data_IF_630639280670
#
_entry.id   IF_630639280670
#
_cell.length_a   1.000
_cell.length_b   1.000
_cell.length_c   1.000
_cell.angle_alpha   90.00
_cell.angle_beta   90.00
_cell.angle_gamma   90.00
#
_symmetry.space_group_name_H-M   'P 1'
#
loop_
_entity.id
_entity.type
_entity.pdbx_description
1 polymer ?
#
# COMPACT_ATOMS: atom_id res chain seq x y z
N UNK A 1 8.70 -7.81 -3.72
CA UNK A 1 7.22 -7.86 -3.78
C UNK A 1 7.37 -9.66 -4.26
N UNK A 2 6.49 -9.91 -3.07
CA UNK A 2 5.58 -11.12 -3.34
C UNK A 2 4.22 -11.76 -3.70
N UNK A 3 4.04 -12.60 -4.19
CA UNK A 3 2.58 -13.36 -4.82
C UNK A 3 2.66 -14.41 -4.23
N UNK A 4 0.81 -14.54 -4.24
CA UNK A 4 0.49 -15.83 -3.32
C UNK A 4 -0.81 -15.99 -3.26
N UNK A 5 -0.90 -16.92 -2.57
CA UNK A 5 -2.94 -16.90 -2.80
C UNK A 5 -3.19 -16.60 -1.29
N UNK A 6 -3.52 -15.20 -0.98
CA UNK A 6 -3.36 -14.47 0.37
C UNK A 6 -4.86 -14.35 0.90
N UNK A 7 -5.43 -14.90 0.20
CA UNK A 7 -7.40 -15.73 1.08
C UNK A 7 -6.82 -16.31 1.99
N UNK A 8 -5.48 -17.01 2.27
CA UNK A 8 -5.40 -18.01 3.10
C UNK A 8 -4.93 -16.83 4.09
N UNK A 9 -4.88 -15.58 4.48
CA UNK A 9 -4.73 -15.28 6.15
C UNK A 9 -5.89 -13.90 5.99
N UNK A 10 -6.87 -14.71 5.49
CA UNK A 10 -8.14 -14.29 6.01
C UNK A 10 -8.10 -12.62 5.21
N UNK A 11 -7.80 -12.21 4.11
CA UNK A 11 -8.01 -11.42 3.36
C UNK A 11 -9.20 -12.23 2.15
N UNK A 12 -10.20 -11.33 2.20
CA UNK A 12 -11.47 -11.27 1.10
C UNK A 12 -10.62 -11.72 -0.45
N UNK A 13 -11.05 -12.70 -1.42
CA UNK A 13 -11.20 -12.24 -2.49
C UNK A 13 -11.38 -11.09 -3.12
N UNK A 14 -10.79 -10.48 -4.27
CA UNK A 14 -11.05 -9.33 -4.72
C UNK A 14 -10.75 -8.03 -3.88
N UNK A 15 -10.45 -8.39 -2.65
CA UNK A 15 -9.53 -7.06 -1.68
C UNK A 15 -8.38 -6.74 -2.09
N UNK A 16 -8.01 -5.14 -3.04
CA UNK A 16 -7.12 -5.01 -3.18
C UNK A 16 -6.10 -4.54 -2.17
N UNK A 17 -6.33 -4.24 -1.02
CA UNK A 17 -5.69 -3.80 0.17
C UNK A 17 -5.52 -2.85 0.51
N UNK A 18 -4.48 -2.51 1.84
CA UNK A 18 -4.88 -1.32 1.90
C UNK A 18 -2.87 -1.29 2.27
N UNK A 19 -2.49 -0.12 3.02
CA UNK A 19 -0.99 0.45 3.27
C UNK A 19 -1.03 -0.49 4.83
N UNK A 20 -0.31 -0.64 5.36
CA UNK A 20 0.29 -0.50 6.74
C UNK A 20 1.67 -0.33 7.54
N UNK A 21 1.43 0.46 8.45
CA UNK A 21 2.20 1.75 8.33
C UNK A 21 2.45 1.73 10.02
N UNK A 22 3.80 2.21 10.43
CA UNK A 22 4.23 2.68 12.03
C UNK A 22 3.55 4.09 12.52
N UNK A 23 2.51 5.01 11.44
CA UNK A 23 2.04 5.87 11.90
C UNK A 23 0.58 6.03 11.70
N UNK A 24 -0.06 5.26 11.93
CA UNK A 24 -1.40 5.09 11.64
C UNK A 24 -1.96 6.09 13.08
N UNK A 25 -3.38 6.76 12.59
CA UNK A 25 -4.19 8.40 13.16
C UNK A 25 -3.44 8.58 14.47
N UNK A 26 -3.22 7.51 15.66
CA UNK A 26 -2.74 7.98 16.97
C UNK A 26 -1.07 7.79 17.08
N UNK A 27 -0.32 7.38 15.83
CA UNK A 27 1.15 7.53 15.55
C UNK A 27 1.51 5.70 16.40
N UNK A 28 -0.12 4.92 16.66
CA UNK A 28 0.95 3.75 17.01
C UNK A 28 0.94 2.69 15.85
N UNK A 29 0.87 2.95 15.34
CA UNK A 29 0.43 2.16 13.41
C UNK A 29 -0.85 2.32 13.34
N UNK A 30 -1.22 1.63 11.29
CA UNK A 30 -2.00 0.56 11.25
C UNK A 30 -1.72 -0.74 10.38
N UNK A 31 -1.60 -1.55 11.16
CA UNK A 31 -2.26 -2.02 12.37
C UNK A 31 -1.23 -1.67 13.44
N UNK A 32 -1.89 -1.73 14.71
CA UNK A 32 -0.98 -0.97 15.82
C UNK A 32 -0.30 -2.05 16.26
N UNK A 33 0.97 -1.79 16.51
CA UNK A 33 1.96 -2.78 16.93
C UNK A 33 3.00 -3.42 15.90
N UNK A 34 2.90 -2.99 15.08
CA UNK A 34 3.95 -3.72 14.10
C UNK A 34 5.36 -3.18 14.53
N UNK A 35 6.26 -4.13 14.85
CA UNK A 35 7.34 -3.51 14.67
C UNK A 35 8.43 -4.33 13.70
N UNK A 36 9.43 -3.69 13.07
CA UNK A 36 10.12 -4.22 12.24
C UNK A 36 11.63 -4.36 12.32
N UNK A 37 12.49 -5.97 12.78
CA UNK A 37 13.88 -5.89 12.47
C UNK A 37 14.34 -6.30 11.27
N UNK A 38 15.79 -5.73 11.43
CA UNK A 38 16.44 -6.25 10.14
C UNK A 38 17.72 -6.08 9.98
N UNK A 39 18.84 -6.49 9.80
CA UNK A 39 19.80 -6.85 9.54
C UNK A 39 20.55 -6.16 8.48
N UNK A 40 19.61 -5.40 7.57
CA UNK A 40 20.19 -4.90 6.12
C UNK A 40 21.45 -3.44 6.19
N UNK A 41 21.44 -2.65 7.18
CA UNK A 41 22.71 -2.05 7.43
C UNK A 41 24.03 -2.83 8.11
N UNK A 42 24.08 -4.28 8.47
CA UNK A 42 25.14 -4.96 9.23
C UNK A 42 24.95 -5.61 10.43
N UNK A 43 24.10 -5.02 11.16
CA UNK A 43 23.47 -5.57 12.06
C UNK A 43 22.34 -5.42 12.54
N UNK A 44 21.39 -6.32 13.73
CA UNK A 44 20.09 -6.12 13.98
C UNK A 44 19.82 -4.81 14.59
N UNK A 45 18.76 -4.43 13.72
CA UNK A 45 18.10 -2.86 13.99
C UNK A 45 16.59 -2.96 13.81
N UNK A 46 15.85 -2.45 15.15
CA UNK A 46 14.78 -1.94 15.01
C UNK A 46 14.52 -0.59 13.62
N UNK A 47 13.74 -0.83 13.03
CA UNK A 47 13.06 0.45 11.47
C UNK A 47 11.74 0.92 12.55
N UNK A 48 12.15 2.28 12.36
CA UNK A 48 10.97 2.76 12.90
C UNK A 48 10.43 3.56 11.38
N UNK A 49 10.69 3.50 10.37
CA UNK A 49 10.25 4.27 9.15
C UNK A 49 9.91 2.57 8.01
N UNK A 50 8.80 2.08 8.04
CA UNK A 50 8.47 0.71 6.77
C UNK A 50 6.99 1.12 6.28
N UNK A 51 6.90 0.72 5.54
CA UNK A 51 5.65 0.27 4.94
C UNK A 51 5.89 -1.01 4.41
N UNK A 52 4.44 -1.48 4.47
CA UNK A 52 3.67 -2.71 3.84
C UNK A 52 2.03 -2.62 3.25
N UNK A 53 2.42 -3.26 1.70
CA UNK A 53 1.57 -3.17 1.25
C UNK A 53 0.94 -4.74 0.93
N UNK A 54 -0.56 -4.89 1.26
CA UNK A 54 -0.98 -6.79 0.63
C UNK A 54 -2.43 -6.68 0.76
N UNK A 55 -2.57 -7.51 -0.08
CA UNK A 55 -3.86 -7.75 -0.62
C UNK A 55 -3.99 -9.42 -0.98
N UNK A 56 -5.43 -9.38 -1.64
CA UNK A 56 -6.06 -10.92 -1.45
C UNK A 56 -5.05 -11.54 -2.58
N UNK A 57 -3.34 -11.05 -3.37
CA UNK A 57 -2.87 -12.01 -4.06
C UNK A 57 -1.38 -11.33 -4.11
N UNK A 58 -1.11 -10.16 -3.85
CA UNK A 58 0.34 -9.80 -3.77
C UNK A 58 0.89 -8.96 -2.13
N UNK A 59 2.12 -8.87 -1.93
CA UNK A 59 2.51 -7.73 -0.85
C UNK A 59 3.38 -7.66 -1.32
N UNK A 60 3.99 -6.35 -0.55
CA UNK A 60 5.51 -5.57 -0.68
C UNK A 60 5.66 -5.02 0.93
N UNK A 61 7.25 -4.76 1.24
CA UNK A 61 7.50 -4.53 2.16
C UNK A 61 8.68 -3.89 2.01
N UNK A 62 9.01 -2.62 2.85
CA UNK A 62 9.94 -1.38 2.27
C UNK A 62 10.19 -1.35 3.46
N UNK A 63 12.16 -1.59 4.13
CA UNK A 63 12.29 -0.41 5.30
C UNK A 63 13.05 0.98 4.49
N UNK A 64 12.91 2.11 5.22
CA UNK A 64 13.46 3.43 4.29
C UNK A 64 15.01 3.72 4.99
N UNK A 65 15.90 3.35 4.74
CA UNK A 65 17.32 3.59 5.08
C UNK A 65 18.32 4.61 4.89
N UNK A 66 17.64 5.23 3.49
CA UNK A 66 18.57 6.02 2.64
C UNK A 66 18.21 7.61 2.97
N UNK A 67 17.70 7.63 4.20
CA UNK A 67 17.66 9.39 4.33
C UNK A 67 18.67 10.47 3.91
N UNK A 68 18.42 11.66 3.17
CA UNK A 68 19.73 12.54 3.06
C UNK A 68 18.94 13.71 3.65
N UNK A 69 20.03 14.86 2.38
CA UNK A 69 19.71 16.33 2.62
C UNK A 69 18.57 16.45 1.71
N UNK A 70 18.07 15.91 1.26
CA UNK A 70 16.94 15.93 0.32
C UNK A 70 15.92 15.66 0.40
N UNK A 71 15.50 13.97 1.16
CA UNK A 71 14.81 13.49 1.43
C UNK A 71 14.79 12.53 3.02
N UNK A 72 13.94 12.84 3.78
CA UNK A 72 13.68 12.07 5.24
C UNK A 72 13.39 10.68 5.01
N UNK A 73 13.59 9.61 5.88
CA UNK A 73 13.22 8.29 6.25
C UNK A 73 11.75 8.18 6.18
N UNK A 74 11.06 9.32 6.35
CA UNK A 74 9.55 9.44 6.32
C UNK A 74 8.63 9.70 5.01
N UNK A 75 9.42 10.43 4.43
CA UNK A 75 9.18 10.76 3.13
C UNK A 75 9.78 9.78 1.72
N UNK A 76 10.77 8.81 2.14
CA UNK A 76 10.68 7.54 1.31
C UNK A 76 9.88 6.23 1.83
N UNK A 77 9.07 6.64 2.77
CA UNK A 77 8.48 5.58 3.28
C UNK A 77 6.93 6.32 3.65
N UNK A 78 6.83 6.89 2.46
CA UNK A 78 5.17 7.54 2.90
C UNK A 78 4.51 7.20 2.51
N UNK A 79 3.62 7.04 3.86
CA UNK A 79 2.35 6.37 4.23
C UNK A 79 0.66 7.13 3.73
N UNK A 80 0.64 8.00 3.17
CA UNK A 80 -0.58 8.47 1.90
C UNK A 80 -0.90 8.35 1.06
N UNK A 81 -0.28 6.54 0.75
CA UNK A 81 -0.71 6.17 -0.93
C UNK A 81 -1.07 4.68 -0.69
N UNK A 82 -2.89 4.60 0.40
CA UNK A 82 -2.62 3.45 1.06
C UNK A 82 -3.74 2.36 -0.38
N UNK A 83 -4.19 2.87 -1.38
CA UNK A 83 -4.99 2.15 -2.61
C UNK A 83 -4.16 2.33 -3.63
N UNK A 84 -2.75 2.63 -3.46
CA UNK A 84 -2.26 2.71 -4.95
C UNK A 84 -1.34 1.34 -5.20
N UNK A 85 -1.13 0.60 -4.65
CA UNK A 85 -0.66 -0.95 -4.69
C UNK A 85 0.73 -1.11 -5.02
N UNK A 86 1.27 -1.92 -4.55
CA UNK A 86 2.94 -2.65 -4.26
C UNK A 86 3.83 -1.57 -5.58
N UNK A 87 3.25 -1.90 -7.26
CA UNK A 87 3.67 -1.32 -7.87
C UNK A 87 3.49 0.02 -8.21
N UNK A 88 3.00 1.04 -7.80
CA UNK A 88 2.94 2.16 -7.23
C UNK A 88 4.21 2.78 -6.21
N UNK A 89 4.06 2.04 -5.19
CA UNK A 89 4.40 2.46 -3.68
C UNK A 89 5.78 2.12 -3.68
N UNK A 90 5.44 0.93 -4.09
CA UNK A 90 7.51 0.17 -4.05
C UNK A 90 7.31 -0.85 -5.00
N UNK A 91 7.70 0.26 -5.97
CA UNK A 91 8.04 -0.11 -7.62
C UNK A 91 9.49 -0.98 -7.80
N UNK A 92 9.63 -2.24 -8.28
CA UNK A 92 10.95 -2.58 -8.50
C UNK A 92 11.21 -3.76 -9.75
N UNK A 93 11.57 -4.00 -10.02
CA UNK A 93 11.57 -5.32 -11.07
C UNK A 93 11.92 -6.75 -10.54
N UNK A 94 11.25 -7.11 -10.22
CA UNK A 94 11.10 -8.49 -9.33
C UNK A 94 10.59 -9.53 -10.33
N UNK A 95 11.21 -10.50 -10.07
CA UNK A 95 11.11 -12.12 -10.76
C UNK A 95 9.95 -12.58 -10.59
N UNK A 96 8.78 -12.77 -10.89
CA UNK A 96 7.62 -13.47 -10.65
C UNK A 96 7.20 -14.81 -10.56
N UNK A 97 8.48 -15.63 -11.23
CA UNK A 97 8.63 -17.01 -11.53
C UNK A 97 8.59 -17.72 -10.32
N UNK A 98 8.28 -17.72 -8.75
CA UNK A 98 7.94 -18.23 -7.62
C UNK A 98 9.06 -18.49 -6.95
N UNK A 99 10.24 -17.93 -7.11
CA UNK A 99 11.47 -17.88 -6.80
C UNK A 99 11.60 -16.92 -5.70
N UNK A 100 12.39 -17.21 -4.65
CA UNK A 100 12.94 -16.36 -3.77
C UNK A 100 14.25 -15.41 -4.11
N UNK A 101 14.45 -14.51 -4.16
CA UNK A 101 15.96 -13.69 -4.69
C UNK A 101 16.44 -12.41 -3.57
N UNK A 102 17.24 -12.22 -3.41
CA UNK A 102 18.13 -11.30 -2.84
C UNK A 102 18.75 -10.18 -4.21
N UNK A 103 18.17 -9.07 -4.33
CA UNK A 103 18.72 -8.27 -5.18
C UNK A 103 19.79 -7.30 -4.59
N UNK A 104 20.57 -6.37 -5.33
CA UNK A 104 20.97 -4.95 -5.07
C UNK A 104 20.13 -4.34 -5.94
N UNK A 105 20.05 -3.24 -5.39
CA UNK A 105 18.81 -2.38 -6.20
C UNK A 105 18.98 -1.11 -6.12
N UNK A 106 19.02 0.22 -6.83
CA UNK A 106 18.67 1.38 -6.83
C UNK A 106 17.57 2.04 -6.10
N UNK A 107 18.19 3.14 -4.88
CA UNK A 107 17.68 3.86 -4.52
C UNK A 107 16.15 4.24 -5.08
N UNK A 108 15.46 4.17 -4.77
CA UNK A 108 13.96 4.30 -5.31
C UNK A 108 13.74 6.10 -4.71
N UNK A 109 12.61 6.92 -5.54
CA UNK A 109 12.28 8.09 -4.99
C UNK A 109 11.26 7.90 -3.75
N UNK A 110 10.92 9.10 -2.91
CA UNK A 110 9.32 8.59 -2.49
C UNK A 110 8.09 8.82 -3.50
N UNK A 111 7.75 7.60 -2.98
CA UNK A 111 6.22 7.04 -3.59
C UNK A 111 5.97 8.26 -3.40
N UNK A 112 4.78 9.12 -4.70
CA UNK A 112 4.06 9.59 -5.51
C UNK A 112 4.91 11.03 -5.28
N UNK A 113 6.05 11.40 -5.23
CA UNK A 113 7.14 12.48 -6.30
C UNK A 113 7.41 12.49 -7.20
N UNK A 114 7.49 13.62 -7.58
CA UNK A 114 7.68 13.88 -8.76
C UNK A 114 8.65 15.04 -8.92
N UNK A 115 10.06 15.21 -9.63
CA UNK A 115 10.91 16.42 -9.76
C UNK A 115 10.18 17.08 -11.04
N UNK A 116 10.13 18.57 -10.69
CA UNK A 116 9.41 19.52 -11.79
C UNK A 116 10.59 20.51 -12.35
N UNK A 117 11.89 20.52 -11.55
CA UNK A 117 12.54 21.64 -11.09
C UNK A 117 13.76 21.60 -10.43
N UNK A 118 15.33 22.09 -10.87
CA UNK A 118 16.15 22.69 -9.65
C UNK A 118 16.35 24.01 -9.21
N UNK A 119 16.13 24.31 -7.74
CA UNK A 119 16.26 25.56 -7.83
C UNK A 119 17.41 25.67 -6.61
N UNK A 120 18.33 26.33 -7.04
CA UNK A 120 19.67 26.73 -6.28
C UNK A 120 20.89 25.55 -6.39
N UNK A 121 20.60 24.07 -7.61
CA UNK A 121 21.11 23.21 -7.11
C UNK A 121 20.18 21.89 -6.11
N UNK A 122 19.06 22.37 -5.75
CA UNK A 122 18.20 21.74 -5.38
C UNK A 122 17.27 20.97 -6.04
N UNK A 123 16.62 19.89 -5.98
CA UNK A 123 15.50 19.07 -6.46
C UNK A 123 14.04 19.67 -6.04
N UNK A 124 12.97 20.32 -7.14
CA UNK A 124 11.75 20.77 -6.76
C UNK A 124 11.05 19.29 -6.98
N UNK A 125 10.12 19.31 -5.97
CA UNK A 125 9.01 17.94 -6.20
C UNK A 125 7.68 19.14 -6.44
N UNK A 126 7.10 18.01 -7.02
CA UNK A 126 5.18 17.86 -6.38
C UNK A 126 5.57 16.61 -5.79
N UNK A 127 4.56 16.68 -5.15
CA UNK A 127 3.62 15.22 -4.54
C UNK A 127 1.99 14.67 -4.98
N UNK A 128 1.97 13.52 -5.25
CA UNK A 128 0.47 13.48 -5.71
C UNK A 128 -0.06 12.77 -3.96
N UNK A 129 -1.31 13.42 -3.84
CA UNK A 129 -2.29 13.44 -3.09
C UNK A 129 -3.41 12.25 -3.37
N UNK A 130 -3.01 11.24 -3.16
CA UNK A 130 -4.54 10.26 -3.69
C UNK A 130 -6.09 10.93 -3.25
N UNK A 131 -6.49 10.73 -3.96
CA UNK A 131 -8.38 11.21 -4.06
C UNK A 131 -8.90 10.29 -3.12
N UNK A 132 -9.44 10.78 -1.80
CA UNK A 132 -10.50 9.81 -0.72
C UNK A 132 -11.68 10.80 -0.80
N UNK A 133 -12.98 10.28 -1.35
CA UNK A 133 -14.23 10.76 -1.37
C UNK A 133 -15.14 9.96 -0.11
N UNK A 134 -15.68 10.68 0.63
CA UNK A 134 -15.97 10.45 2.02
C UNK A 134 -17.37 11.26 1.87
N UNK A 135 -18.47 10.57 3.12
CA UNK A 135 -19.60 11.56 3.47
C UNK A 135 -19.45 11.62 5.04
N UNK A 136 -19.72 12.83 5.16
CA UNK A 136 -19.96 13.15 6.58
C UNK A 136 -21.24 12.66 7.12
N UNK A 137 -21.44 12.47 8.11
CA UNK A 137 -22.92 12.32 9.41
C UNK A 137 -23.97 13.09 9.00
N UNK A 138 -23.53 14.50 8.43
CA UNK A 138 -24.71 15.27 7.64
C UNK A 138 -25.28 14.78 6.41
N UNK A 139 -24.77 13.64 5.26
CA UNK A 139 -24.81 13.22 4.22
C UNK A 139 -24.10 14.55 3.07
N UNK A 140 -23.25 15.15 3.76
CA UNK A 140 -22.41 15.83 2.39
C UNK A 140 -21.28 15.10 2.23
N UNK A 141 -21.12 15.29 0.67
CA UNK A 141 -19.86 14.68 0.41
C UNK A 141 -18.83 15.50 0.28
N UNK A 142 -17.46 15.11 0.91
CA UNK A 142 -16.36 15.43 0.70
C UNK A 142 -15.08 14.68 -0.63
N UNK A 143 -14.39 15.72 -0.84
CA UNK A 143 -13.23 14.98 -1.89
C UNK A 143 -12.31 16.02 -1.13
N UNK A 144 -11.28 15.22 -0.86
CA UNK A 144 -9.48 15.06 -0.34
C UNK A 144 -8.88 14.46 -1.50
N UNK A 145 -7.37 15.34 -1.69
CA UNK A 145 -6.34 14.77 -2.53
C UNK A 145 -6.64 15.11 -4.27
N UNK A 146 -5.51 14.90 -5.28
CA UNK A 146 -5.68 15.05 -6.44
C UNK A 146 -6.58 14.55 -7.55
N UNK A 147 -7.70 15.28 -8.49
CA UNK A 147 -8.58 14.96 -9.46
C UNK A 147 -7.72 13.85 -10.68
N UNK A 148 -6.62 13.60 -10.46
CA UNK A 148 -6.21 13.05 -11.71
C UNK A 148 -5.10 11.96 -10.57
N UNK A 149 -4.91 10.76 -10.96
CA UNK A 149 -4.28 10.05 -10.23
C UNK A 149 -3.08 9.27 -11.52
N UNK A 150 -1.84 9.59 -11.32
CA UNK A 150 -0.95 9.25 -12.18
C UNK A 150 -0.77 7.47 -12.71
N UNK A 151 -0.66 7.54 -13.93
CA UNK A 151 -0.56 6.01 -14.75
C UNK A 151 0.58 5.37 -13.96
N UNK A 152 1.65 5.92 -13.44
CA UNK A 152 3.03 5.25 -12.82
C UNK A 152 3.62 5.34 -11.56
N UNK A 153 4.56 5.08 -11.11
CA UNK A 153 5.77 6.42 -10.25
C UNK A 153 6.64 6.69 -10.77
N UNK A 154 7.23 7.80 -10.33
CA UNK A 154 8.54 8.66 -11.07
C UNK A 154 9.44 7.74 -11.09
N UNK A 155 9.78 6.37 -10.65
CA UNK A 155 11.27 5.37 -10.97
C UNK A 155 10.78 4.17 -10.50
N UNK A 156 10.86 3.42 -11.11
CA UNK A 156 11.21 2.01 -11.32
C UNK A 156 12.64 2.03 -10.81
N UNK A 157 13.24 1.05 -9.46
CA UNK A 157 14.35 1.11 -9.60
C UNK A 157 15.02 -0.07 -9.94
N UNK A 158 16.38 -0.09 -10.72
CA UNK A 158 16.51 -1.20 -11.59
C UNK A 158 17.24 -1.97 -10.17
N UNK A 159 17.27 -3.40 -10.77
CA UNK A 159 17.62 -4.63 -10.00
C UNK A 159 19.17 -5.24 -10.23
N UNK A 160 19.96 -5.38 -9.66
CA UNK A 160 21.30 -6.09 -10.06
C UNK A 160 21.88 -7.53 -9.19
N UNK A 161 22.82 -8.15 -10.11
CA UNK A 161 23.46 -9.02 -8.57
C UNK A 161 22.34 -10.23 -7.93
N UNK A 162 20.90 -10.20 -8.57
CA UNK A 162 20.20 -11.22 -7.65
C UNK A 162 20.65 -12.42 -7.77
N UNK A 163 20.24 -12.76 -6.27
CA UNK A 163 20.74 -14.33 -6.56
C UNK A 163 19.49 -15.09 -5.97
N UNK A 164 19.13 -16.38 -6.33
CA UNK A 164 18.02 -17.04 -6.33
C UNK A 164 18.34 -17.62 -4.66
N UNK A 165 17.57 -17.51 -3.54
CA UNK A 165 17.35 -17.87 -2.19
C UNK A 165 16.73 -19.16 -1.95
N UNK A 166 17.07 -20.23 -1.43
CA UNK A 166 16.17 -21.72 -1.29
C UNK A 166 14.83 -20.67 -0.53
N UNK A 167 13.95 -21.27 -0.57
CA UNK A 167 12.61 -20.88 -0.22
C UNK A 167 13.11 -21.12 1.54
N UNK A 168 12.54 -20.20 2.76
CA UNK A 168 12.37 -20.20 3.62
C UNK A 168 11.17 -21.76 4.09
N UNK A 169 12.25 -22.82 4.08
CA UNK A 169 11.74 -23.91 4.41
C UNK A 169 11.77 -23.80 5.97
N UNK A 170 12.00 -22.77 6.74
CA UNK A 170 12.91 -23.28 8.08
C UNK A 170 12.39 -24.38 8.96
N UNK A 171 12.60 -25.23 8.41
CA UNK A 171 11.66 -26.76 8.98
C UNK A 171 10.86 -27.14 9.22
N UNK A 172 9.61 -26.19 8.73
CA UNK A 172 8.09 -26.18 8.11
C UNK A 172 8.20 -27.28 6.83
N UNK A 173 7.27 -28.10 6.82
CA UNK A 173 6.98 -29.02 6.20
C UNK A 173 5.61 -28.63 5.51
N UNK A 174 5.79 -27.83 3.93
CA UNK A 174 4.76 -27.58 3.43
C UNK A 174 3.48 -28.81 3.06
N UNK A 175 3.90 -29.52 2.63
CA UNK A 175 3.25 -30.51 2.68
C UNK A 175 2.86 -31.22 3.39
N UNK A 176 3.31 -30.85 5.20
CA UNK A 176 2.30 -31.93 6.21
C UNK A 176 1.21 -30.58 6.83
N UNK A 177 1.49 -29.22 6.01
CA UNK A 177 0.58 -28.09 6.55
C UNK A 177 -0.55 -28.55 5.47
N UNK A 178 -0.58 -29.27 4.65
CA UNK A 178 -1.70 -29.24 3.73
C UNK A 178 -1.58 -28.17 2.29
N UNK A 179 -0.36 -27.63 2.12
CA UNK A 179 -0.40 -26.56 0.97
C UNK A 179 0.76 -27.59 0.13
N UNK A 180 -0.24 -28.13 -1.17
CA UNK A 180 0.69 -28.65 -2.05
C UNK A 180 0.87 -27.42 -2.68
N UNK A 181 1.92 -27.69 -3.79
CA UNK A 181 2.19 -26.67 -4.37
C UNK A 181 1.37 -26.42 -5.76
N UNK A 182 0.43 -25.62 -5.57
CA UNK A 182 -0.17 -24.95 -6.88
C UNK A 182 0.31 -24.90 -8.24
N UNK A 183 -0.16 -25.51 -9.25
CA UNK A 183 0.63 -25.28 -10.59
C UNK A 183 0.71 -23.62 -11.23
N UNK A 184 1.98 -23.51 -11.29
CA UNK A 184 1.62 -21.91 -11.81
C UNK A 184 1.50 -22.06 -13.10
N UNK A 185 0.04 -21.37 -12.61
CA UNK A 185 -0.98 -20.48 -13.74
C UNK A 185 0.17 -19.29 -14.64
N UNK A 186 0.80 -19.26 -15.55
CA UNK A 186 1.00 -18.32 -16.22
C UNK A 186 -0.11 -17.25 -16.74
N UNK A 187 0.00 -16.66 -16.01
CA UNK A 187 -1.00 -15.19 -15.89
C UNK A 187 0.29 -13.86 -16.58
N UNK A 188 0.22 -14.58 -18.15
CA UNK A 188 0.64 -13.77 -19.04
C UNK A 188 -0.51 -12.78 -19.90
N UNK A 189 -0.48 -11.57 -18.76
CA UNK A 189 -1.62 -10.40 -18.98
C UNK A 189 -1.38 -10.03 -20.27
N UNK A 190 -1.54 -10.57 -21.51
CA UNK A 190 -1.48 -10.01 -22.87
C UNK A 190 -2.63 -9.59 -23.13
N UNK A 191 -3.24 -8.05 -23.22
CA UNK A 191 -4.26 -7.29 -23.76
C UNK A 191 -4.10 -7.71 -25.72
N UNK A 192 -5.03 -8.19 -25.81
CA UNK A 192 -5.12 -7.83 -27.61
C UNK A 192 -6.33 -7.72 -27.71
N UNK A 193 -6.86 -6.66 -28.20
CA UNK A 193 -8.45 -6.65 -28.77
C UNK A 193 -8.04 -7.28 -30.17
N UNK A 194 -9.23 -7.53 -30.28
CA UNK A 194 -9.88 -8.26 -31.50
C UNK A 194 -11.61 -8.87 -31.83
N UNK A 195 -12.69 -8.03 -32.09
CA UNK A 195 -13.65 -7.99 -32.30
C UNK A 195 -14.28 -8.96 -32.93
N UNK A 196 -15.21 -9.54 -33.28
CA UNK A 196 -15.73 -10.39 -34.00
C UNK A 196 -17.09 -10.62 -33.60
N UNK A 197 -18.51 -10.20 -34.28
CA UNK A 197 -19.75 -10.02 -34.47
C UNK A 197 -20.51 -11.50 -34.55
N UNK A 198 -21.41 -12.28 -34.42
CA UNK A 198 -22.95 -12.24 -34.87
C UNK A 198 -23.02 -13.78 -33.76
N UNK A 199 -24.23 -13.97 -33.71
CA UNK A 199 -25.83 -13.17 -33.89
C UNK A 199 -26.57 -14.12 -32.71
N UNK A 200 -27.71 -14.04 -32.12
CA UNK A 200 -28.67 -12.99 -32.71
C UNK A 200 -30.02 -13.08 -31.49
N UNK A 201 -30.64 -11.98 -32.21
CA UNK A 201 -32.30 -11.69 -32.18
C UNK A 201 -32.79 -12.49 -30.62
N UNK A 202 -33.35 -11.21 -29.69
CA UNK A 202 -34.64 -11.57 -29.09
C UNK A 202 -34.97 -10.22 -28.24
N UNK A 203 -35.89 -10.10 -28.54
CA UNK A 203 -37.36 -8.98 -28.11
C UNK A 203 -37.40 -8.07 -26.44
N UNK A 204 -37.17 -7.18 -27.17
CA UNK A 204 -37.59 -5.90 -25.90
C UNK A 204 -39.08 -6.26 -25.25
N UNK A 205 -38.79 -6.21 -23.92
CA UNK A 205 -39.98 -5.30 -22.98
C UNK A 205 -39.04 -4.62 -21.69
N UNK A 206 -40.03 -3.24 -21.75
CA UNK A 206 -39.77 -2.37 -20.63
C UNK A 206 -39.82 -2.58 -19.37
N UNK A 207 -39.17 -1.79 -18.35
CA UNK A 207 -39.94 -1.27 -16.89
C UNK A 207 -39.99 -2.92 -15.50
N UNK A 208 -39.03 -2.24 -14.86
CA UNK A 208 -39.45 -1.56 -13.41
C UNK A 208 -38.53 -1.36 -12.64
N UNK A 209 -38.31 -0.49 -11.76
CA UNK A 209 -37.33 -0.47 -10.32
C UNK A 209 -38.24 -1.27 -9.41
N UNK A 210 -37.06 -1.67 -8.18
CA UNK A 210 -37.39 -2.28 -7.67
C UNK A 210 -36.30 -2.51 -6.48
N UNK A 211 -36.26 -1.66 -5.07
CA UNK A 211 -35.36 -2.04 -4.38
C UNK A 211 -35.41 -3.17 -3.90
N UNK A 212 -34.06 -3.41 -2.93
CA UNK A 212 -34.56 -4.42 -2.07
C UNK A 212 -33.14 -4.31 -0.71
N UNK A 213 -33.93 -3.28 0.33
CA UNK A 213 -33.56 -3.48 1.89
C UNK A 213 -32.01 -3.48 2.21
N UNK A 214 -31.66 -2.62 2.66
CA UNK A 214 -30.80 -2.59 3.66
C UNK A 214 -31.43 -3.83 5.34
N UNK A 215 -30.83 -4.67 5.67
CA UNK A 215 -30.95 -5.27 7.14
C UNK A 215 -30.60 -3.85 8.21
N UNK A 216 -31.54 -3.06 8.95
CA UNK A 216 -31.04 -2.80 10.05
C UNK A 216 -30.29 -3.92 11.00
N UNK A 217 -29.20 -3.58 11.99
CA UNK A 217 -28.52 -4.06 13.06
C UNK A 217 -29.21 -2.81 14.29
N UNK A 218 -30.29 -3.38 14.93
CA UNK A 218 -30.84 -2.53 16.07
C UNK A 218 -29.77 -2.55 17.45
N UNK A 219 -28.81 -1.96 17.84
CA UNK A 219 -28.23 -1.51 18.96
C UNK A 219 -28.82 -0.66 19.44
N UNK A 220 -29.53 -1.10 20.78
CA UNK A 220 -29.66 -0.17 21.64
C UNK A 220 -28.69 -0.22 23.02
N UNK A 221 -28.25 1.01 22.92
CA UNK A 221 -27.10 1.02 24.34
C UNK A 221 -27.67 2.70 24.79
N UNK A 222 -28.67 2.75 25.91
CA UNK A 222 -28.87 4.65 26.32
C UNK A 222 -27.93 5.15 26.68
N UNK A 223 -27.95 6.51 26.48
CA UNK A 223 -27.51 7.26 27.55
C UNK A 223 -26.13 7.64 27.99
N UNK A 224 -25.48 8.66 28.05
CA UNK A 224 -25.85 9.67 28.77
C UNK A 224 -24.67 10.87 27.99
N UNK A 225 -25.05 11.69 27.78
CA UNK A 225 -24.17 12.78 27.14
C UNK A 225 -23.27 14.24 27.94
N UNK A 226 -22.77 14.86 27.32
CA UNK A 226 -21.94 15.99 27.62
C UNK A 226 -20.02 15.50 27.47
N UNK A 227 -19.30 16.27 27.03
CA UNK A 227 -19.21 17.59 26.57
C UNK A 227 -17.78 17.68 25.45
N UNK A 228 -17.85 18.57 24.22
CA UNK A 228 -17.27 18.67 23.26
C UNK A 228 -16.04 19.71 23.71
N UNK A 229 -14.72 19.55 23.08
CA UNK A 229 -13.66 20.44 23.14
C UNK A 229 -12.81 21.68 23.98
N UNK A 230 -11.77 21.60 23.49
CA UNK A 230 -11.08 22.77 22.88
C UNK A 230 -9.16 22.85 22.50
N UNK A 231 -9.44 22.97 21.45
CA UNK A 231 -8.11 22.86 20.63
C UNK A 231 -6.90 24.19 20.90
N UNK A 232 -5.95 23.66 20.22
CA UNK A 232 -4.64 24.97 19.94
C UNK A 232 -3.53 25.39 20.69
N UNK A 233 -2.72 26.10 20.62
CA UNK A 233 -2.04 26.48 20.71
C UNK A 233 -0.75 26.49 22.28
N UNK A 234 0.45 26.14 22.17
CA UNK A 234 1.49 27.11 21.52
C UNK A 234 3.14 26.61 21.80
N UNK A 235 3.85 26.37 20.19
CA UNK A 235 4.85 25.85 20.40
C UNK A 235 6.09 27.54 20.69
N UNK A 236 6.54 27.40 21.13
CA UNK A 236 8.11 27.92 21.56
C UNK A 236 9.14 27.28 22.76
N UNK A 237 9.82 26.71 22.01
CA UNK A 237 11.73 26.51 22.74
C UNK A 237 11.97 25.31 23.98
N UNK A 238 12.41 24.67 22.96
CA UNK A 238 13.90 24.28 23.85
C UNK A 238 14.77 23.81 22.29
N UNK A 239 15.55 24.42 22.58
CA UNK A 239 16.98 24.58 21.81
C UNK A 239 17.65 24.44 23.42
N UNK A 240 18.46 23.53 23.77
CA UNK A 240 19.53 23.62 24.67
C UNK A 240 19.94 22.32 25.20
N UNK A 241 21.40 21.81 24.80
CA UNK A 241 22.41 21.08 25.21
C UNK A 241 21.98 19.73 25.96
N UNK A 242 22.60 18.89 24.89
CA UNK A 242 23.39 17.95 26.06
C UNK A 242 24.76 17.33 25.14
N UNK A 243 26.21 17.99 25.39
CA UNK A 243 27.40 16.84 24.81
C UNK A 243 27.35 15.75 25.95
#
# INVERSE_FOLDING_TARGET
>A
MGYGNLTRLNIPEGDYGGELDPHGQFGDGNPIGGNVTSNVTGSNQNYAEWMQYISYNQFCIRVCTNANSTYSAAAMCWHELDEMGCEFVMPGNYQINGTFETCEADVAYPPGWYPTATANGTPVFSAFAQRYTGTLTNGQVYTVGDTATPTAPYTIPSSSNCATQATISNGIPLTSLGFAAEATGTHAGTATSKASASSATGKSSSSSEGSSSAGERNVNVGGNWFALALSLVSGVGAVALFH
#
